data_IF_862834137057
#
_entry.id   IF_862834137057
#
_cell.length_a   1.000
_cell.length_b   1.000
_cell.length_c   1.000
_cell.angle_alpha   90.00
_cell.angle_beta   90.00
_cell.angle_gamma   90.00
#
_symmetry.space_group_name_H-M   'P 1'
#
loop_
_entity.id
_entity.type
_entity.pdbx_description
1 polymer ?
#
# COMPACT_ATOMS: atom_id res chain seq x y z
N UNK A 1 21.25 -18.08 9.09
CA UNK A 1 20.77 -17.71 10.50
C UNK A 1 20.59 -16.47 10.96
N UNK A 2 19.81 -15.07 10.89
CA UNK A 2 20.30 -14.34 11.41
C UNK A 2 19.58 -14.45 12.95
N UNK A 3 20.09 -13.04 13.76
CA UNK A 3 19.43 -12.74 14.93
C UNK A 3 19.51 -11.08 14.97
N UNK A 4 18.29 -11.10 15.64
CA UNK A 4 18.52 -9.24 15.85
C UNK A 4 18.13 -9.13 17.57
N UNK A 5 19.07 -8.61 18.79
CA UNK A 5 18.36 -8.02 19.57
C UNK A 5 17.82 -6.67 19.78
N UNK A 6 16.83 -6.78 20.62
CA UNK A 6 15.99 -5.56 20.98
C UNK A 6 15.82 -5.44 22.59
N UNK A 7 16.92 -4.43 22.95
CA UNK A 7 16.57 -3.51 24.33
C UNK A 7 15.36 -2.93 24.95
N UNK A 8 14.90 -2.81 26.19
CA UNK A 8 14.28 -2.48 26.56
C UNK A 8 14.57 -1.46 27.81
N UNK A 9 14.28 -0.36 27.84
CA UNK A 9 14.37 0.34 28.70
C UNK A 9 13.50 0.47 30.17
N UNK A 10 14.07 0.20 31.19
CA UNK A 10 14.02 0.35 32.47
C UNK A 10 12.58 1.03 33.08
N UNK A 11 11.85 0.34 33.50
CA UNK A 11 10.77 0.93 33.61
C UNK A 11 10.38 0.28 35.27
N UNK A 12 11.61 0.40 36.36
CA UNK A 12 12.10 0.19 37.82
C UNK A 12 11.66 1.33 38.33
N UNK A 13 10.31 1.96 37.91
CA UNK A 13 9.43 2.69 39.47
C UNK A 13 7.89 2.04 38.44
N UNK A 14 7.37 1.89 40.02
CA UNK A 14 5.88 1.59 40.32
C UNK A 14 5.21 0.43 39.52
N UNK A 15 6.09 -0.65 40.88
CA UNK A 15 5.13 -2.03 41.37
C UNK A 15 5.51 -1.59 42.68
N UNK A 16 4.80 -1.04 43.61
CA UNK A 16 4.30 -1.30 44.85
C UNK A 16 2.76 -2.35 44.67
N UNK A 17 2.57 -3.70 44.92
CA UNK A 17 1.35 -4.13 44.81
C UNK A 17 0.26 -3.70 45.47
N UNK A 18 -0.80 -2.99 44.85
CA UNK A 18 -1.78 -2.64 45.47
C UNK A 18 -3.09 -3.65 44.89
N UNK A 19 -3.24 -4.21 45.26
CA UNK A 19 -4.36 -5.38 45.10
C UNK A 19 -5.47 -4.81 44.78
N UNK A 20 -6.21 -5.09 43.85
CA UNK A 20 -7.62 -4.98 43.32
C UNK A 20 -7.84 -5.53 42.68
N UNK A 21 -8.29 -6.52 42.80
CA UNK A 21 -9.51 -7.33 42.31
C UNK A 21 -10.46 -6.68 40.84
N UNK A 22 -10.11 -6.81 39.73
CA UNK A 22 -11.03 -7.47 38.79
C UNK A 22 -9.76 -6.95 37.60
N UNK A 23 -9.93 -8.43 36.79
CA UNK A 23 -9.15 -8.10 35.17
C UNK A 23 -8.08 -9.16 35.43
N UNK A 24 -7.81 -10.29 35.68
CA UNK A 24 -6.68 -11.32 35.65
C UNK A 24 -7.07 -12.59 34.80
N UNK A 25 -7.39 -12.33 33.37
CA UNK A 25 -7.50 -13.85 32.77
C UNK A 25 -6.15 -14.24 31.66
N UNK A 26 -5.15 -13.50 31.74
CA UNK A 26 -4.03 -14.07 31.39
C UNK A 26 -2.79 -14.33 32.10
N UNK A 27 -2.91 -14.42 33.40
CA UNK A 27 -2.32 -14.35 34.39
C UNK A 27 -2.55 -15.56 35.11
N UNK A 28 -3.38 -16.44 35.54
CA UNK A 28 -4.23 -17.21 36.26
C UNK A 28 -4.02 -18.50 35.55
N UNK A 29 -3.39 -18.51 33.72
CA UNK A 29 -2.74 -19.62 33.34
C UNK A 29 -1.04 -20.14 33.40
N UNK A 30 -0.29 -18.85 33.57
CA UNK A 30 0.57 -19.21 33.83
C UNK A 30 0.96 -19.69 35.36
N UNK A 31 0.59 -19.04 36.51
CA UNK A 31 0.65 -19.02 37.42
C UNK A 31 0.18 -20.42 38.02
N UNK A 32 -0.53 -21.25 37.77
CA UNK A 32 -1.20 -22.19 38.42
C UNK A 32 -0.61 -23.35 38.24
N UNK A 33 0.42 -23.63 37.15
CA UNK A 33 0.70 -24.92 36.60
C UNK A 33 2.32 -24.70 37.22
N UNK A 34 3.28 -23.88 37.50
CA UNK A 34 4.76 -23.55 37.70
C UNK A 34 4.95 -23.90 39.01
N UNK A 35 4.36 -23.60 40.14
CA UNK A 35 4.47 -23.07 41.84
C UNK A 35 3.51 -24.42 42.48
N UNK A 36 3.42 -25.69 42.72
CA UNK A 36 2.69 -26.76 43.14
C UNK A 36 3.61 -27.77 43.17
N UNK A 37 4.88 -28.60 43.01
CA UNK A 37 5.86 -29.41 44.32
C UNK A 37 7.07 -29.88 43.89
N UNK A 38 7.71 -30.38 45.18
CA UNK A 38 8.80 -30.23 45.26
C UNK A 38 9.80 -31.82 44.64
N UNK A 39 10.93 -31.64 44.38
CA UNK A 39 11.92 -33.15 44.43
C UNK A 39 11.38 -34.06 43.39
N UNK A 40 11.45 -34.26 42.30
CA UNK A 40 12.28 -35.64 41.29
C UNK A 40 12.67 -35.37 39.80
N UNK A 41 13.09 -36.04 39.49
CA UNK A 41 14.29 -35.66 38.50
C UNK A 41 13.26 -35.22 37.24
N UNK A 42 13.97 -33.75 36.77
CA UNK A 42 12.67 -32.76 35.71
C UNK A 42 13.19 -33.27 34.28
N UNK A 43 14.16 -34.37 34.58
CA UNK A 43 14.42 -35.20 33.09
C UNK A 43 13.26 -36.21 32.19
N UNK A 44 12.55 -36.57 33.07
CA UNK A 44 11.18 -37.28 31.99
C UNK A 44 9.97 -36.47 32.03
N UNK A 45 9.58 -35.33 32.44
CA UNK A 45 8.76 -34.85 31.98
C UNK A 45 8.44 -33.62 31.21
N UNK A 46 9.79 -33.83 30.41
CA UNK A 46 10.10 -32.76 29.18
C UNK A 46 9.62 -33.95 28.08
N UNK A 47 10.40 -35.28 28.35
CA UNK A 47 9.71 -35.45 27.10
C UNK A 47 8.47 -35.81 27.01
N UNK A 48 7.43 -35.96 28.27
CA UNK A 48 5.79 -36.17 27.90
C UNK A 48 5.26 -34.65 27.51
N UNK A 49 6.06 -33.57 27.21
CA UNK A 49 5.05 -32.33 27.10
C UNK A 49 5.61 -32.71 25.29
N UNK A 50 6.94 -32.56 25.02
CA UNK A 50 7.53 -32.78 23.57
C UNK A 50 6.52 -33.70 22.72
N UNK A 51 6.25 -35.35 23.25
CA UNK A 51 5.91 -36.25 22.65
C UNK A 51 3.95 -35.52 22.56
N UNK A 52 3.43 -35.01 23.99
CA UNK A 52 1.96 -34.42 23.62
C UNK A 52 2.05 -33.66 22.48
N UNK A 53 3.14 -32.49 22.44
CA UNK A 53 2.82 -31.13 21.57
C UNK A 53 3.20 -31.77 19.60
N UNK A 54 3.84 -32.97 19.88
CA UNK A 54 4.26 -33.69 18.59
C UNK A 54 2.97 -34.52 18.04
N UNK A 55 2.27 -34.62 18.93
CA UNK A 55 0.95 -35.72 18.25
C UNK A 55 -0.30 -34.74 18.70
N UNK A 56 -0.67 -33.60 18.79
CA UNK A 56 -1.16 -32.71 18.71
C UNK A 56 -1.02 -32.08 17.23
N UNK A 57 0.12 -31.47 17.06
CA UNK A 57 0.97 -31.05 15.94
C UNK A 57 0.56 -32.27 14.24
N UNK A 58 0.95 -33.49 14.89
CA UNK A 58 0.35 -34.34 13.68
C UNK A 58 -1.61 -34.34 13.49
N UNK A 59 -2.12 -34.73 14.76
CA UNK A 59 -3.65 -34.39 14.72
C UNK A 59 -4.35 -33.16 14.24
N UNK A 60 -3.64 -32.02 14.31
CA UNK A 60 -4.58 -31.24 13.89
C UNK A 60 -3.75 -30.53 12.20
N UNK A 61 -2.45 -31.09 11.74
CA UNK A 61 -2.28 -30.87 10.33
C UNK A 61 -3.43 -32.14 9.23
N UNK A 62 -3.32 -33.55 9.95
CA UNK A 62 -4.36 -33.89 8.98
C UNK A 62 -5.69 -33.35 9.11
N UNK A 63 -6.23 -32.86 9.99
CA UNK A 63 -7.59 -32.00 10.39
C UNK A 63 -8.08 -31.15 9.52
N UNK A 64 -6.58 -30.26 9.81
CA UNK A 64 -6.63 -28.90 8.56
C UNK A 64 -6.29 -29.09 7.23
N UNK A 65 -6.43 -30.59 6.46
CA UNK A 65 -5.60 -30.86 5.21
C UNK A 65 -4.01 -29.74 4.78
N UNK A 66 -3.44 -29.80 5.55
CA UNK A 66 -2.24 -29.03 5.62
C UNK A 66 -1.24 -30.42 5.55
N UNK A 67 -0.60 -30.52 4.75
CA UNK A 67 0.31 -31.41 4.61
C UNK A 67 1.47 -31.57 5.48
N UNK A 68 3.11 -31.75 5.21
CA UNK A 68 4.32 -31.73 6.56
C UNK A 68 4.28 -30.04 6.91
N UNK A 69 3.39 -29.00 6.56
CA UNK A 69 3.12 -27.68 6.40
C UNK A 69 3.27 -27.86 8.14
N UNK A 70 4.36 -26.71 8.53
CA UNK A 70 4.25 -26.19 10.12
C UNK A 70 2.68 -25.43 10.02
N UNK A 71 1.98 -25.56 11.15
CA UNK A 71 1.00 -25.31 12.08
C UNK A 71 1.08 -23.46 11.99
N UNK A 72 2.17 -23.12 12.73
CA UNK A 72 2.82 -22.01 13.46
C UNK A 72 3.96 -21.49 12.29
N UNK A 73 4.35 -20.71 12.25
CA UNK A 73 6.07 -20.04 11.64
C UNK A 73 6.52 -19.27 12.13
N UNK A 74 6.28 -18.65 13.60
CA UNK A 74 6.44 -18.00 14.38
C UNK A 74 6.41 -19.15 16.11
N UNK A 75 7.45 -19.18 16.69
CA UNK A 75 7.49 -19.14 18.14
C UNK A 75 7.91 -18.17 18.95
N UNK A 76 7.26 -17.79 20.13
CA UNK A 76 8.10 -17.69 21.08
C UNK A 76 8.26 -18.36 22.17
N UNK A 77 9.19 -17.87 22.79
CA UNK A 77 10.06 -18.70 23.81
C UNK A 77 10.59 -17.18 25.49
N UNK A 78 9.70 -17.96 26.55
CA UNK A 78 10.87 -17.62 27.49
C UNK A 78 11.61 -18.15 28.43
N UNK A 79 12.99 -18.07 28.35
CA UNK A 79 14.47 -18.75 28.79
C UNK A 79 13.96 -18.71 30.25
N UNK A 80 14.23 -19.70 31.51
CA UNK A 80 14.55 -19.41 32.81
C UNK A 80 15.63 -17.99 32.58
N UNK A 81 15.59 -17.11 33.46
CA UNK A 81 16.45 -16.10 34.12
C UNK A 81 18.34 -17.06 34.43
N UNK A 82 18.88 -16.94 33.61
CA UNK A 82 20.17 -17.48 33.83
C UNK A 82 20.64 -16.36 34.88
N UNK A 83 20.33 -17.40 36.28
CA UNK A 83 20.86 -16.26 37.49
C UNK A 83 22.70 -16.77 37.29
N UNK A 84 23.67 -15.73 36.80
CA UNK A 84 25.02 -16.35 37.32
C UNK A 84 25.06 -16.28 38.98
N UNK A 85 24.98 -17.90 39.12
CA UNK A 85 25.84 -18.46 40.53
C UNK A 85 27.12 -18.04 40.19
N UNK A 86 27.78 -16.47 40.18
CA UNK A 86 28.97 -16.67 40.56
C UNK A 86 29.21 -16.28 41.97
N UNK A 87 28.79 -17.35 42.78
CA UNK A 87 29.09 -17.30 44.00
C UNK A 87 30.82 -17.61 44.38
N UNK A 88 31.19 -16.78 45.02
CA UNK A 88 32.77 -16.97 45.53
C UNK A 88 32.82 -18.11 46.12
N UNK A 89 33.90 -19.16 45.44
CA UNK A 89 34.64 -20.54 46.00
C UNK A 89 35.85 -20.63 45.53
N UNK A 90 35.92 -20.28 46.62
CA UNK A 90 38.10 -21.06 46.78
C UNK A 90 38.32 -22.13 45.93
N UNK A 91 39.80 -22.18 44.95
CA UNK A 91 40.49 -23.22 44.48
C UNK A 91 39.77 -25.00 44.31
N UNK A 92 39.59 -25.22 43.46
CA UNK A 92 39.91 -26.40 42.81
C UNK A 92 39.15 -26.54 41.02
N UNK A 93 40.52 -26.97 40.33
CA UNK A 93 40.09 -27.89 39.33
C UNK A 93 39.00 -28.06 38.87
N UNK A 94 38.07 -27.01 37.50
CA UNK A 94 36.69 -27.88 37.50
C UNK A 94 36.72 -27.33 36.17
N UNK A 95 36.25 -28.25 34.94
CA UNK A 95 36.16 -28.15 33.90
C UNK A 95 34.62 -27.16 34.17
N UNK A 96 35.06 -25.70 33.29
CA UNK A 96 33.90 -24.82 33.35
C UNK A 96 33.26 -25.21 31.69
N UNK A 97 32.05 -25.46 31.87
CA UNK A 97 31.61 -25.30 30.69
C UNK A 97 30.70 -24.02 30.38
N UNK A 98 31.39 -23.56 28.88
CA UNK A 98 30.66 -22.22 28.91
C UNK A 98 29.58 -22.57 27.97
N UNK A 99 28.30 -21.87 27.94
CA UNK A 99 27.60 -22.24 26.78
C UNK A 99 27.77 -21.67 25.37
N UNK A 100 28.15 -22.00 24.41
CA UNK A 100 28.45 -21.96 23.16
C UNK A 100 27.27 -21.69 22.42
N UNK A 101 27.06 -20.34 21.87
CA UNK A 101 26.28 -19.88 21.13
C UNK A 101 24.96 -21.15 21.08
N UNK A 102 23.62 -20.50 21.52
CA UNK A 102 22.65 -21.52 21.27
C UNK A 102 22.12 -21.41 19.39
N UNK A 103 22.35 -22.18 18.87
CA UNK A 103 22.01 -23.07 17.53
C UNK A 103 20.96 -23.45 17.92
N UNK A 104 19.88 -22.59 17.92
CA UNK A 104 18.47 -23.45 17.98
C UNK A 104 18.16 -23.90 16.65
N UNK A 105 18.63 -25.11 15.98
CA UNK A 105 17.06 -25.52 14.49
C UNK A 105 15.76 -25.37 15.17
N UNK A 106 15.52 -23.84 15.61
CA UNK A 106 13.90 -23.98 15.48
C UNK A 106 13.33 -24.88 14.40
N UNK A 107 12.23 -25.17 14.58
CA UNK A 107 11.07 -25.71 13.91
C UNK A 107 10.10 -24.91 13.09
N UNK A 108 10.56 -23.28 13.36
CA UNK A 108 9.92 -21.99 13.32
C UNK A 108 10.51 -21.73 12.35
N UNK A 109 10.20 -20.51 11.00
CA UNK A 109 10.38 -19.99 10.48
C UNK A 109 11.29 -18.69 11.01
N UNK A 110 10.44 -17.83 12.08
CA UNK A 110 10.95 -16.78 13.33
C UNK A 110 10.85 -17.71 14.45
N UNK A 111 11.72 -16.86 15.21
CA UNK A 111 11.31 -16.93 16.78
C UNK A 111 11.69 -15.76 17.78
N UNK A 112 10.60 -15.60 18.48
CA UNK A 112 11.24 -14.32 18.88
C UNK A 112 11.42 -14.64 20.69
N UNK A 113 12.79 -14.70 20.90
CA UNK A 113 12.89 -15.42 22.69
C UNK A 113 13.25 -14.08 23.48
N UNK A 114 12.61 -13.93 24.28
CA UNK A 114 12.11 -12.85 25.85
C UNK A 114 13.11 -13.03 26.91
N UNK A 115 13.94 -12.86 26.58
CA UNK A 115 15.42 -12.83 28.38
C UNK A 115 15.05 -11.87 29.49
N UNK A 116 15.47 -12.46 30.50
CA UNK A 116 15.33 -11.35 31.33
C UNK A 116 16.56 -11.73 32.30
N UNK A 117 17.49 -10.27 31.95
CA UNK A 117 19.03 -10.33 32.94
C UNK A 117 19.10 -9.43 33.54
N UNK A 118 19.65 -9.23 35.12
CA UNK A 118 19.78 -8.05 35.74
C UNK A 118 18.62 -7.09 35.63
N UNK A 119 17.46 -7.55 35.65
CA UNK A 119 16.70 -6.40 35.75
C UNK A 119 15.79 -5.76 34.01
N UNK A 120 16.24 -6.11 33.29
CA UNK A 120 16.29 -5.44 31.84
C UNK A 120 16.09 -6.81 31.03
N UNK A 121 14.82 -6.74 30.63
CA UNK A 121 13.92 -7.34 29.28
C UNK A 121 14.77 -6.78 27.90
N UNK A 122 15.17 -8.30 27.16
CA UNK A 122 15.20 -8.11 25.84
C UNK A 122 14.46 -8.75 25.10
N UNK A 123 14.41 -9.03 23.73
CA UNK A 123 13.72 -9.51 22.68
C UNK A 123 14.83 -10.08 21.62
N UNK A 124 15.24 -11.36 21.13
CA UNK A 124 15.93 -11.76 20.21
C UNK A 124 14.91 -12.32 19.65
N UNK A 125 14.89 -11.68 18.08
CA UNK A 125 14.73 -11.90 17.03
C UNK A 125 15.29 -12.80 16.45
N UNK A 126 14.60 -13.90 16.35
CA UNK A 126 15.86 -15.39 15.60
C UNK A 126 14.95 -15.42 13.77
N UNK A 127 15.98 -15.99 12.79
CA UNK A 127 15.03 -15.96 11.99
C UNK A 127 15.67 -16.83 10.69
N UNK A 128 14.86 -17.58 9.78
CA UNK A 128 15.83 -18.12 8.48
C UNK A 128 16.33 -17.14 7.42
N UNK A 129 16.59 -16.85 6.37
CA UNK A 129 16.86 -16.08 5.63
C UNK A 129 16.43 -16.49 4.25
N UNK A 130 16.15 -17.78 4.43
CA UNK A 130 15.01 -17.91 3.58
C UNK A 130 13.50 -17.07 3.54
N UNK A 131 13.04 -16.74 5.00
CA UNK A 131 12.10 -16.54 5.28
C UNK A 131 12.29 -14.86 5.55
N UNK A 132 13.29 -14.33 6.07
CA UNK A 132 13.64 -12.41 6.20
C UNK A 132 14.77 -12.18 5.97
N UNK A 133 14.95 -11.65 5.41
CA UNK A 133 16.24 -10.85 4.76
C UNK A 133 16.20 -10.11 5.78
N UNK A 134 18.01 -9.76 6.14
CA UNK A 134 18.22 -8.70 7.73
C UNK A 134 17.43 -7.48 7.49
N UNK A 135 17.23 -6.69 6.54
CA UNK A 135 16.55 -5.69 6.45
C UNK A 135 15.04 -5.66 6.80
N UNK A 136 14.41 -6.70 6.35
CA UNK A 136 12.83 -6.69 6.57
C UNK A 136 12.91 -7.43 8.16
N UNK A 137 13.75 -8.13 8.59
CA UNK A 137 13.91 -8.48 10.33
C UNK A 137 14.28 -7.26 11.23
N UNK A 138 14.75 -6.22 10.60
CA UNK A 138 14.88 -5.21 11.46
C UNK A 138 13.56 -4.14 11.08
N UNK A 139 13.28 -4.42 10.12
CA UNK A 139 11.96 -3.72 9.86
C UNK A 139 10.65 -4.13 11.13
N UNK A 140 10.91 -5.47 10.85
CA UNK A 140 10.07 -5.87 11.71
C UNK A 140 10.31 -6.43 13.82
N UNK A 141 11.58 -6.04 13.82
CA UNK A 141 12.07 -6.11 15.43
C UNK A 141 11.77 -4.40 15.24
N UNK A 142 11.74 -3.54 14.83
CA UNK A 142 11.77 -1.88 15.41
C UNK A 142 9.76 -1.84 15.24
N UNK A 143 9.15 -2.71 14.62
CA UNK A 143 7.73 -2.76 14.87
C UNK A 143 7.00 -3.20 15.92
N UNK A 144 7.99 -4.50 16.63
CA UNK A 144 7.89 -4.79 17.84
C UNK A 144 8.17 -4.31 18.74
N UNK A 145 9.16 -4.14 18.61
CA UNK A 145 9.54 -2.48 19.80
C UNK A 145 8.59 -1.64 20.01
N UNK A 146 8.26 -1.42 18.72
CA UNK A 146 7.18 0.03 18.87
C UNK A 146 5.79 -0.10 19.91
N UNK A 147 5.23 -1.59 19.07
CA UNK A 147 4.25 -2.17 19.74
C UNK A 147 3.92 -2.17 20.81
N UNK A 148 4.96 -2.82 21.30
CA UNK A 148 5.23 -3.20 23.37
C UNK A 148 5.64 -1.50 23.81
N UNK A 149 6.26 -0.95 23.23
CA UNK A 149 6.73 0.83 23.58
C UNK A 149 4.77 0.92 24.00
N UNK A 150 4.19 1.34 22.75
CA UNK A 150 2.94 1.64 23.07
C UNK A 150 2.26 1.21 24.13
N UNK A 151 1.73 -0.16 24.59
CA UNK A 151 1.18 -0.93 24.98
C UNK A 151 1.38 -0.46 26.54
N UNK A 152 2.88 -0.19 26.68
CA UNK A 152 3.35 0.03 28.01
C UNK A 152 3.00 1.43 28.34
N UNK A 153 3.08 2.77 27.53
CA UNK A 153 2.69 3.99 27.47
C UNK A 153 1.30 4.12 27.67
N UNK A 154 0.70 3.32 27.19
CA UNK A 154 -1.03 4.05 26.73
C UNK A 154 -1.90 2.27 27.33
N UNK A 155 -1.99 2.46 28.90
CA UNK A 155 -2.75 0.74 29.41
C UNK A 155 -4.13 1.03 29.15
N UNK A 156 -4.34 2.50 28.69
CA UNK A 156 -6.09 2.15 28.31
C UNK A 156 -6.60 2.09 27.05
N UNK A 157 -5.50 2.19 26.25
CA UNK A 157 -5.67 2.08 24.55
C UNK A 157 -6.41 0.95 23.85
N UNK A 158 -6.86 0.77 22.80
CA UNK A 158 -7.64 -0.22 22.31
C UNK A 158 -6.15 -0.86 21.44
N UNK A 159 -5.92 -2.17 21.32
CA UNK A 159 -4.62 -3.23 20.24
C UNK A 159 -5.10 -2.45 18.68
N UNK A 160 -6.02 -2.05 18.59
CA UNK A 160 -6.47 -1.11 17.22
C UNK A 160 -6.09 -0.34 16.97
N UNK A 161 -5.65 0.85 17.89
CA UNK A 161 -5.44 2.13 17.80
C UNK A 161 -3.76 2.23 18.09
N UNK A 162 -2.95 1.19 18.40
CA UNK A 162 -1.63 1.41 18.06
C UNK A 162 -1.26 1.67 17.31
N UNK A 163 -0.46 2.41 17.46
CA UNK A 163 0.61 2.60 15.81
C UNK A 163 1.74 2.12 15.62
N UNK A 164 1.83 0.91 15.02
CA UNK A 164 2.68 0.07 14.81
C UNK A 164 3.89 0.62 13.72
N UNK A 165 3.78 1.93 13.18
CA UNK A 165 4.48 2.61 12.44
C UNK A 165 5.92 3.04 13.15
N UNK A 166 7.25 2.12 12.98
CA UNK A 166 8.14 2.52 13.92
C UNK A 166 8.97 3.61 13.20
N UNK A 167 10.25 4.65 13.94
CA UNK A 167 10.63 5.27 13.26
C UNK A 167 11.59 5.08 12.37
N UNK A 168 11.36 3.80 11.94
CA UNK A 168 12.50 3.04 11.11
C UNK A 168 11.50 3.24 9.51
N UNK A 169 10.62 2.63 9.90
CA UNK A 169 9.63 2.52 8.99
C UNK A 169 9.34 3.59 8.46
N UNK A 170 8.90 4.57 9.30
CA UNK A 170 8.81 6.03 8.72
C UNK A 170 9.80 6.78 7.74
N UNK A 171 11.42 7.00 9.04
CA UNK A 171 11.97 7.09 7.49
C UNK A 171 12.56 6.86 6.78
N UNK A 172 12.33 5.32 6.31
CA UNK A 172 12.21 4.59 4.89
C UNK A 172 10.89 4.75 3.76
N UNK A 173 9.77 5.17 4.37
CA UNK A 173 8.69 5.17 3.60
C UNK A 173 8.88 7.13 3.49
N UNK A 174 9.89 8.17 4.25
CA UNK A 174 9.94 8.97 3.76
C UNK A 174 11.16 9.00 2.92
N UNK A 175 11.93 7.92 2.33
CA UNK A 175 13.23 7.89 1.84
C UNK A 175 12.50 7.91 0.82
N UNK A 176 11.71 6.78 0.28
CA UNK A 176 11.12 6.17 -0.88
C UNK A 176 9.89 7.59 -1.67
N UNK A 177 9.66 8.83 -1.16
CA UNK A 177 9.21 9.54 -1.04
C UNK A 177 10.01 11.16 -1.27
N UNK A 178 10.94 11.11 -0.99
CA UNK A 178 11.78 11.75 -1.24
C UNK A 178 12.08 13.06 -2.10
N UNK A 179 11.86 12.05 -3.69
CA UNK A 179 11.83 13.24 -4.86
C UNK A 179 10.09 13.39 -5.06
N UNK A 180 9.94 14.69 -4.35
CA UNK A 180 8.77 15.07 -4.56
C UNK A 180 8.81 16.19 -5.59
N UNK A 181 7.76 15.54 -7.35
CA UNK A 181 7.92 16.58 -8.41
C UNK A 181 7.54 17.53 -8.13
N UNK A 182 8.47 18.95 -8.33
CA UNK A 182 7.49 20.09 -8.76
C UNK A 182 5.99 20.26 -9.32
N UNK A 183 5.05 20.55 -9.00
CA UNK A 183 4.07 20.90 -9.53
C UNK A 183 3.88 21.80 -10.04
N UNK A 184 3.20 21.95 -11.99
CA UNK A 184 3.36 23.14 -12.35
C UNK A 184 1.91 23.02 -12.52
N UNK A 185 1.37 24.78 -12.12
CA UNK A 185 0.08 25.23 -11.85
C UNK A 185 -0.62 25.54 -13.45
N UNK A 186 -0.15 25.06 -14.54
CA UNK A 186 -0.69 25.31 -15.68
C UNK A 186 -1.80 24.11 -16.02
N UNK A 187 -2.76 24.99 -17.27
CA UNK A 187 -3.64 24.29 -17.99
C UNK A 187 -2.88 23.33 -18.94
N UNK A 188 -3.12 22.06 -19.47
CA UNK A 188 -2.79 21.00 -20.13
C UNK A 188 -2.77 22.27 -21.67
N UNK A 189 -3.52 22.50 -22.46
CA UNK A 189 -4.26 23.76 -23.62
C UNK A 189 -3.38 24.84 -23.79
N UNK A 190 -2.81 25.74 -22.01
CA UNK A 190 -2.19 26.62 -22.50
C UNK A 190 -0.29 26.34 -23.07
N UNK A 191 -0.34 25.02 -22.43
CA UNK A 191 1.08 23.71 -22.48
C UNK A 191 1.29 24.24 -23.93
N UNK A 192 0.27 23.74 -24.84
CA UNK A 192 0.66 22.71 -26.05
C UNK A 192 0.06 24.61 -26.89
N UNK A 193 -0.50 25.49 -26.75
CA UNK A 193 -0.47 26.68 -27.58
C UNK A 193 0.84 27.75 -26.98
N UNK A 194 1.53 27.82 -25.83
CA UNK A 194 3.06 27.94 -25.86
C UNK A 194 4.23 27.64 -27.13
N UNK A 195 3.68 25.75 -27.25
CA UNK A 195 4.54 25.22 -28.09
C UNK A 195 4.09 25.93 -29.44
N UNK A 196 3.01 26.26 -29.85
CA UNK A 196 2.03 26.85 -30.99
C UNK A 196 3.17 28.34 -31.34
N UNK A 197 3.60 29.15 -30.40
CA UNK A 197 3.87 30.02 -30.02
C UNK A 197 5.40 30.37 -30.56
N UNK A 198 6.29 29.11 -30.40
CA UNK A 198 7.63 28.59 -30.77
C UNK A 198 8.04 27.70 -32.06
N UNK A 199 6.86 26.94 -32.25
CA UNK A 199 6.72 26.18 -33.18
C UNK A 199 5.92 25.80 -34.03
N UNK A 200 5.15 26.33 -34.40
CA UNK A 200 3.84 26.69 -35.25
C UNK A 200 3.58 25.87 -36.36
N UNK A 201 4.83 25.49 -37.57
CA UNK A 201 4.74 24.87 -38.62
C UNK A 201 5.37 23.48 -38.69
N UNK A 202 5.91 23.26 -37.03
CA UNK A 202 6.35 21.97 -37.03
C UNK A 202 4.78 20.51 -36.35
N UNK A 203 4.95 20.00 -36.81
CA UNK A 203 3.97 18.34 -37.01
C UNK A 203 3.48 18.20 -35.76
N UNK A 204 2.09 18.48 -34.68
CA UNK A 204 1.95 17.93 -33.32
C UNK A 204 1.00 16.86 -33.88
N UNK A 205 0.36 16.43 -34.68
CA UNK A 205 -0.44 15.00 -34.98
C UNK A 205 -0.35 14.56 -36.04
N UNK A 206 0.32 13.78 -36.01
CA UNK A 206 0.83 12.35 -36.95
C UNK A 206 -0.03 11.26 -37.15
N UNK A 207 -1.20 10.96 -38.09
CA UNK A 207 -2.15 9.94 -38.10
C UNK A 207 -2.23 9.59 -39.68
N UNK A 208 -2.60 8.17 -39.45
CA UNK A 208 -3.03 7.65 -40.70
C UNK A 208 -3.59 8.32 -41.74
N UNK A 209 -4.44 9.07 -41.10
CA UNK A 209 -5.80 9.87 -41.96
C UNK A 209 -5.14 11.35 -42.22
N UNK A 210 -4.07 12.16 -42.07
CA UNK A 210 -3.44 12.91 -41.98
C UNK A 210 -2.99 13.52 -41.06
N UNK A 211 -1.82 14.65 -41.48
CA UNK A 211 -1.16 15.64 -40.10
C UNK A 211 -1.89 16.78 -40.14
N UNK A 212 -1.72 17.60 -38.89
CA UNK A 212 -1.47 19.22 -38.00
C UNK A 212 -0.49 19.33 -37.75
N UNK A 213 -0.18 20.28 -38.14
CA UNK A 213 0.89 21.02 -37.09
C UNK A 213 0.24 21.77 -36.22
N UNK A 214 1.17 22.53 -35.07
CA UNK A 214 0.86 23.29 -34.02
C UNK A 214 -0.27 23.97 -34.24
N UNK A 215 -0.11 25.17 -35.49
CA UNK A 215 -0.75 26.13 -35.96
C UNK A 215 -2.21 25.36 -36.47
N UNK A 216 -2.24 24.46 -37.41
CA UNK A 216 -3.18 24.18 -37.58
C UNK A 216 -4.00 23.58 -36.21
N UNK A 217 -3.87 22.66 -35.27
CA UNK A 217 -4.46 22.13 -34.33
C UNK A 217 -5.02 23.06 -32.90
N UNK A 218 -4.08 24.74 -33.36
CA UNK A 218 -4.35 25.39 -32.27
C UNK A 218 -5.74 26.36 -32.71
N UNK A 219 -5.92 26.90 -34.06
CA UNK A 219 -6.48 27.51 -35.19
C UNK A 219 -7.66 26.00 -34.97
N UNK A 220 -7.80 24.79 -35.18
CA UNK A 220 -9.08 24.15 -35.19
C UNK A 220 -10.22 23.95 -34.03
N UNK A 221 -8.57 23.94 -33.27
CA UNK A 221 -9.36 23.66 -31.89
C UNK A 221 -9.69 25.04 -30.96
N UNK A 222 -9.70 26.10 -31.18
CA UNK A 222 -9.75 27.39 -30.75
C UNK A 222 -11.43 27.66 -31.90
N UNK A 223 -11.53 27.55 -32.62
CA UNK A 223 -12.54 27.35 -33.69
C UNK A 223 -13.30 26.94 -32.67
N UNK A 224 -13.26 25.65 -32.54
CA UNK A 224 -14.40 24.61 -31.95
C UNK A 224 -14.53 24.89 -30.40
N UNK A 225 -13.76 25.46 -29.69
CA UNK A 225 -13.59 26.02 -28.77
C UNK A 225 -14.46 27.10 -28.09
N UNK A 226 -15.03 28.29 -29.51
CA UNK A 226 -15.65 29.12 -29.40
C UNK A 226 -17.22 28.69 -29.71
N UNK A 227 -17.24 27.60 -30.36
CA UNK A 227 -18.34 26.47 -30.70
C UNK A 227 -19.38 26.27 -29.79
N UNK A 228 -18.11 25.25 -29.00
CA UNK A 228 -18.90 24.61 -27.58
C UNK A 228 -19.31 25.73 -26.92
N UNK A 229 -18.58 26.52 -26.19
CA UNK A 229 -18.82 27.82 -25.48
C UNK A 229 -19.79 28.45 -25.73
N UNK A 230 -20.28 28.23 -27.10
CA UNK A 230 -21.73 28.81 -27.91
C UNK A 230 -22.77 27.86 -27.41
N UNK A 231 -22.41 26.57 -27.02
CA UNK A 231 -23.57 25.81 -26.90
C UNK A 231 -23.56 25.56 -25.19
N UNK A 232 -23.14 26.01 -24.62
CA UNK A 232 -23.00 26.67 -22.75
C UNK A 232 -21.91 25.31 -22.33
N UNK A 233 -21.17 25.02 -23.64
CA UNK A 233 -20.03 23.85 -22.28
C UNK A 233 -18.84 25.08 -22.05
N UNK A 234 -18.61 24.76 -20.41
CA UNK A 234 -17.85 25.19 -19.64
C UNK A 234 -17.44 23.90 -18.65
N UNK A 235 -16.67 24.90 -17.30
CA UNK A 235 -16.34 24.38 -16.24
C UNK A 235 -17.27 23.42 -15.63
N UNK A 236 -17.20 22.34 -15.28
CA UNK A 236 -17.82 21.32 -14.72
C UNK A 236 -18.89 20.34 -16.03
N UNK A 237 -18.55 20.61 -17.02
CA UNK A 237 -19.57 19.82 -17.88
C UNK A 237 -18.17 18.77 -18.74
N UNK A 238 -18.26 17.46 -18.40
CA UNK A 238 -17.91 16.83 -19.39
C UNK A 238 -18.91 16.21 -20.52
N UNK A 239 -17.92 16.60 -22.09
CA UNK A 239 -17.98 16.19 -23.14
C UNK A 239 -17.92 14.88 -24.03
N UNK A 240 -18.44 13.74 -24.24
CA UNK A 240 -18.08 12.91 -24.05
C UNK A 240 -17.70 12.66 -25.96
N UNK A 241 -16.36 11.86 -26.37
CA UNK A 241 -16.01 12.08 -27.87
C UNK A 241 -16.08 10.82 -27.92
N UNK A 242 -16.95 10.64 -29.41
CA UNK A 242 -16.89 8.99 -30.10
C UNK A 242 -16.43 9.16 -31.06
N UNK A 243 -15.08 8.70 -31.11
CA UNK A 243 -14.28 8.99 -32.30
C UNK A 243 -13.76 7.13 -32.61
N UNK A 244 -13.32 7.11 -33.95
CA UNK A 244 -11.96 6.13 -34.07
C UNK A 244 -11.26 6.46 -33.87
N UNK A 245 -9.68 6.26 -34.09
CA UNK A 245 -8.32 6.55 -33.67
C UNK A 245 -8.26 7.49 -35.19
N UNK A 246 -7.85 8.79 -34.92
CA UNK A 246 -8.03 9.81 -35.80
C UNK A 246 -7.35 10.90 -35.61
N UNK A 247 -7.39 11.81 -36.73
CA UNK A 247 -6.03 12.83 -36.69
C UNK A 247 -7.39 14.29 -35.98
N UNK A 248 -8.56 14.07 -36.00
CA UNK A 248 -9.38 15.05 -35.41
C UNK A 248 -9.60 14.57 -33.70
N UNK A 249 -9.26 13.68 -33.09
CA UNK A 249 -9.58 13.45 -31.99
C UNK A 249 -8.56 14.21 -30.59
N UNK A 250 -7.28 14.65 -31.10
CA UNK A 250 -7.12 15.69 -30.49
C UNK A 250 -7.26 17.08 -30.68
N UNK A 251 -8.21 17.64 -31.85
CA UNK A 251 -8.89 18.70 -32.02
C UNK A 251 -9.91 18.89 -31.19
N UNK A 252 -10.89 17.51 -30.80
CA UNK A 252 -11.96 17.68 -30.08
C UNK A 252 -11.51 18.06 -28.68
N UNK A 253 -10.63 16.88 -28.51
CA UNK A 253 -9.88 17.08 -27.09
C UNK A 253 -9.91 18.08 -26.36
N UNK A 254 -8.77 18.96 -27.24
CA UNK A 254 -8.31 20.28 -26.87
C UNK A 254 -9.25 21.56 -27.17
N UNK A 255 -10.28 21.48 -27.54
CA UNK A 255 -11.72 22.33 -28.24
C UNK A 255 -12.31 22.12 -26.93
N UNK A 256 -12.42 20.93 -26.53
CA UNK A 256 -13.45 21.14 -24.93
C UNK A 256 -12.20 20.99 -24.11
N UNK A 257 -11.12 20.91 -23.57
CA UNK A 257 -10.19 21.84 -22.72
C UNK A 257 -9.87 23.00 -22.84
N UNK A 258 -10.52 23.76 -24.14
CA UNK A 258 -9.63 25.07 -24.34
C UNK A 258 -11.20 26.23 -23.69
N UNK A 259 -12.33 25.48 -24.27
CA UNK A 259 -13.60 25.61 -23.81
C UNK A 259 -14.08 25.47 -22.49
N UNK A 260 -12.96 24.94 -21.42
CA UNK A 260 -12.80 25.02 -20.24
C UNK A 260 -14.03 23.78 -19.44
N UNK A 261 -14.59 22.88 -20.58
CA UNK A 261 -15.06 21.38 -20.21
C UNK A 261 -14.12 20.04 -19.89
N UNK A 262 -14.23 19.52 -19.66
CA UNK A 262 -13.39 17.74 -19.77
C UNK A 262 -13.95 16.94 -20.26
N UNK A 263 -13.40 16.20 -21.26
CA UNK A 263 -13.83 15.16 -21.65
C UNK A 263 -13.67 13.84 -21.77
N UNK A 264 -14.75 12.46 -22.52
CA UNK A 264 -14.37 11.89 -21.70
C UNK A 264 -14.45 10.64 -23.71
N UNK A 265 -13.14 9.96 -23.43
CA UNK A 265 -13.22 9.12 -24.77
C UNK A 265 -14.07 7.99 -24.72
N UNK A 266 -15.00 7.61 -25.33
CA UNK A 266 -16.22 6.91 -25.86
C UNK A 266 -15.24 5.71 -27.03
N UNK A 267 -15.07 4.67 -26.73
CA UNK A 267 -14.70 3.16 -27.54
C UNK A 267 -16.12 2.66 -28.76
N UNK A 268 -16.33 3.47 -29.99
CA UNK A 268 -17.47 3.05 -30.77
C UNK A 268 -17.29 1.50 -30.87
N UNK A 269 -16.03 0.89 -30.52
CA UNK A 269 -16.15 -0.62 -30.70
C UNK A 269 -17.10 -1.24 -29.47
N UNK A 270 -17.42 -0.70 -28.50
CA UNK A 270 -17.77 -1.04 -27.18
C UNK A 270 -19.49 -1.68 -27.90
N UNK A 271 -20.44 -2.11 -27.69
CA UNK A 271 -21.79 -2.21 -27.34
C UNK A 271 -22.71 -1.12 -27.10
N UNK A 272 -23.27 -0.83 -28.08
CA UNK A 272 -24.11 0.71 -27.66
C UNK A 272 -25.14 0.92 -26.36
N UNK A 273 -25.74 -0.11 -25.97
CA UNK A 273 -25.43 -0.18 -24.16
C UNK A 273 -24.62 0.49 -23.54
N UNK A 274 -23.68 -0.22 -23.27
CA UNK A 274 -22.20 0.26 -22.53
C UNK A 274 -22.14 1.59 -22.71
N UNK A 275 -22.40 1.99 -24.08
CA UNK A 275 -22.05 3.52 -24.91
C UNK A 275 -23.19 4.68 -23.78
N UNK A 276 -24.08 3.99 -24.09
CA UNK A 276 -25.24 4.60 -23.35
C UNK A 276 -25.11 4.75 -21.86
N UNK A 277 -25.06 3.62 -21.24
CA UNK A 277 -24.62 4.09 -19.63
C UNK A 277 -23.40 4.61 -19.62
N UNK A 278 -22.31 4.60 -19.96
CA UNK A 278 -21.81 5.39 -19.98
C UNK A 278 -22.29 7.32 -20.30
N UNK A 279 -22.52 7.31 -21.14
CA UNK A 279 -23.20 8.42 -21.21
C UNK A 279 -23.94 8.74 -20.10
N UNK A 280 -25.23 8.12 -20.10
CA UNK A 280 -25.67 8.70 -18.35
C UNK A 280 -25.37 8.83 -17.12
N UNK A 281 -23.97 8.15 -17.32
CA UNK A 281 -23.25 8.29 -15.63
C UNK A 281 -22.28 9.71 -15.86
N UNK A 282 -22.12 9.92 -17.41
CA UNK A 282 -21.35 11.77 -17.28
C UNK A 282 -22.58 12.70 -17.90
N UNK A 283 -24.07 11.79 -17.17
CA UNK A 283 -24.66 13.13 -17.59
C UNK A 283 -24.57 13.79 -18.98
N UNK A 284 -24.11 13.43 -19.93
CA UNK A 284 -23.81 13.89 -21.11
C UNK A 284 -25.06 14.61 -21.90
N UNK A 285 -25.53 15.45 -22.23
CA UNK A 285 -26.04 16.14 -22.85
C UNK A 285 -26.13 16.79 -24.60
N UNK A 286 -24.75 16.83 -24.45
CA UNK A 286 -23.78 17.02 -25.97
C UNK A 286 -21.89 15.79 -26.01
N UNK A 287 -22.76 15.17 -27.30
CA UNK A 287 -21.53 14.19 -27.54
C UNK A 287 -21.15 15.36 -28.76
N UNK A 288 -19.38 14.93 -29.43
CA UNK A 288 -18.52 15.00 -30.48
C UNK A 288 -18.50 13.95 -31.02
N UNK A 289 -18.73 13.34 -32.31
CA UNK A 289 -18.07 12.22 -32.80
C UNK A 289 -17.65 12.41 -34.25
N UNK A 290 -17.27 11.78 -35.03
CA UNK A 290 -16.87 11.84 -36.53
C UNK A 290 -18.13 11.21 -37.02
N UNK A 291 -17.87 11.35 -38.58
CA UNK A 291 -18.87 11.21 -39.55
C UNK A 291 -19.48 9.71 -39.42
N UNK A 292 -18.99 8.89 -39.30
CA UNK A 292 -18.95 7.22 -39.27
C UNK A 292 -19.60 7.13 -38.21
N UNK A 293 -19.63 7.85 -37.16
CA UNK A 293 -20.27 7.57 -35.89
C UNK A 293 -21.52 8.43 -35.49
N UNK A 294 -21.94 9.33 -36.70
CA UNK A 294 -22.66 10.06 -36.08
C UNK A 294 -23.93 9.22 -35.68
N UNK A 295 -25.02 9.05 -36.46
CA UNK A 295 -26.47 7.67 -35.93
C UNK A 295 -25.77 7.52 -34.88
N UNK A 296 -24.53 6.57 -33.99
CA UNK A 296 -24.77 5.95 -33.05
C UNK A 296 -24.79 6.77 -32.06
N UNK A 297 -23.73 8.44 -32.22
CA UNK A 297 -23.81 9.11 -31.31
C UNK A 297 -25.46 10.12 -30.82
N UNK A 298 -25.99 9.78 -31.79
CA UNK A 298 -27.45 10.08 -32.10
C UNK A 298 -28.33 9.15 -30.84
N UNK A 299 -27.86 8.23 -30.48
CA UNK A 299 -28.57 7.40 -29.95
C UNK A 299 -28.05 7.53 -28.40
N UNK A 300 -27.22 8.25 -28.08
CA UNK A 300 -26.07 8.38 -26.77
C UNK A 300 -26.23 9.52 -26.21
N UNK A 301 -26.91 10.62 -27.05
CA UNK A 301 -26.95 12.51 -26.55
C UNK A 301 -27.48 12.85 -27.16
N UNK A 302 -28.31 13.66 -26.70
CA UNK A 302 -29.40 14.66 -27.14
C UNK A 302 -29.17 15.62 -28.14
N UNK A 303 -27.92 16.32 -28.44
CA UNK A 303 -27.28 17.08 -29.19
C UNK A 303 -25.66 16.47 -29.68
N UNK A 304 -25.48 16.63 -30.46
CA UNK A 304 -24.30 15.49 -31.36
C UNK A 304 -23.82 16.85 -32.32
N UNK A 305 -22.60 16.55 -32.41
CA UNK A 305 -21.20 17.66 -32.94
C UNK A 305 -20.53 16.64 -33.85
N UNK A 306 -20.76 16.72 -35.49
CA UNK A 306 -19.96 15.92 -36.19
C UNK A 306 -18.60 16.56 -36.73
N UNK A 307 -17.46 16.00 -36.38
CA UNK A 307 -16.34 16.16 -36.12
C UNK A 307 -15.39 15.57 -37.98
N UNK A 308 -14.77 16.68 -38.62
CA UNK A 308 -14.37 15.86 -39.99
C UNK A 308 -14.13 16.88 -40.68
N UNK A 309 -13.54 16.69 -42.13
CA UNK A 309 -12.89 17.34 -43.34
C UNK A 309 -13.99 18.69 -43.71
N UNK A 310 -15.18 17.93 -43.78
CA UNK A 310 -15.93 19.11 -44.47
C UNK A 310 -16.43 20.19 -43.40
N UNK A 311 -17.13 19.83 -42.05
CA UNK A 311 -17.80 20.68 -41.05
C UNK A 311 -16.65 21.32 -40.25
N UNK A 312 -15.06 21.18 -40.32
CA UNK A 312 -14.34 21.97 -40.09
C UNK A 312 -14.34 23.67 -41.22
N UNK A 313 -14.93 23.89 -42.03
CA UNK A 313 -15.20 24.86 -42.78
C UNK A 313 -16.38 25.00 -42.67
N UNK A 314 -17.32 24.42 -41.70
CA UNK A 314 -18.22 25.83 -41.53
C UNK A 314 -17.85 26.33 -40.40
N UNK A 315 -17.42 25.71 -39.50
CA UNK A 315 -16.64 26.77 -38.16
C UNK A 315 -15.68 28.11 -38.28
N UNK A 316 -15.26 28.18 -39.84
CA UNK A 316 -14.50 29.61 -40.20
C UNK A 316 -15.27 30.82 -40.42
N UNK A 317 -16.40 30.22 -40.94
CA UNK A 317 -17.42 31.10 -41.61
C UNK A 317 -18.53 31.56 -39.80
N UNK A 318 -18.18 31.65 -38.54
CA UNK A 318 -18.95 31.85 -37.10
C UNK A 318 -17.87 32.65 -36.71
N UNK A 319 -16.80 33.11 -36.96
CA UNK A 319 -16.15 34.23 -36.19
C UNK A 319 -17.23 35.69 -36.16
N UNK A 320 -16.57 36.40 -35.19
CA UNK A 320 -17.38 37.70 -35.08
C UNK A 320 -16.92 38.20 -36.32
N UNK A 321 -17.99 39.38 -37.35
CA UNK A 321 -17.24 39.92 -38.33
C UNK A 321 -16.56 41.50 -37.06
N UNK A 322 -15.53 41.82 -37.93
CA UNK A 322 -14.54 42.72 -37.60
C UNK A 322 -15.24 43.97 -36.97
#
# INVERSE_FOLDING_TARGET
MGSIEVQFADSTSYLQPQTNTEDCFLDDLISRHALTRPQHPAVCAWDGVLTMWSKTRDAGCHALGMGNSAMLNTGITFPPSQTDDSDECDNQERIAFHEMERIDPSEFDIVVEVCNHDGRNSCILKYWDSCLSEKQAADVASTCSTAVSGLLKQKQQTVARLDLSSDHDQGQIAQWNRNILNTIQQCVHELIQQRNGAQRDAVAVDAWDGQFTYGELDELSTQLALHLRSRGIGPKTIVPLCFAKCRWNPVAALGVMKAGGAFGLLDPAHPEQRLQDMCAQLGAQFIIASEDFQNLAGHLASEVLVLGNEQAQLWQNTGPNP
#
